data_IF_726994609971
#
_entry.id   IF_726994609971
#
_cell.length_a   1.000
_cell.length_b   1.000
_cell.length_c   1.000
_cell.angle_alpha   90.00
_cell.angle_beta   90.00
_cell.angle_gamma   90.00
#
_symmetry.space_group_name_H-M   'P 1'
#
loop_
_entity.id
_entity.type
_entity.pdbx_description
1 polymer ?
#
# COMPACT_ATOMS: atom_id res chain seq x y z
N UNK A 1 12.11 10.91 1.02
CA UNK A 1 11.37 12.05 0.68
C UNK A 1 11.31 13.12 1.89
N UNK A 2 10.08 13.05 2.44
CA UNK A 2 9.98 13.88 3.31
C UNK A 2 11.23 14.14 4.77
N UNK A 3 12.18 13.21 4.82
CA UNK A 3 13.62 14.39 4.81
C UNK A 3 13.95 15.19 4.10
N UNK A 4 14.05 15.06 2.81
CA UNK A 4 14.87 15.74 2.27
C UNK A 4 13.88 16.82 2.01
N UNK A 5 12.15 17.09 1.79
CA UNK A 5 11.54 18.36 2.06
C UNK A 5 11.90 19.01 3.42
N UNK A 6 12.43 18.40 4.50
CA UNK A 6 11.97 19.02 5.56
C UNK A 6 13.89 19.90 5.97
N UNK A 7 14.94 18.71 4.77
CA UNK A 7 16.10 19.38 5.09
C UNK A 7 16.39 20.72 3.79
N UNK A 8 15.67 20.76 2.87
CA UNK A 8 16.02 21.60 1.83
C UNK A 8 15.32 22.80 2.11
N UNK A 9 13.73 22.72 2.96
CA UNK A 9 13.00 23.75 3.26
C UNK A 9 13.97 24.65 4.52
N UNK A 10 14.86 24.08 5.57
CA UNK A 10 15.12 24.54 6.47
C UNK A 10 16.66 24.74 6.21
N UNK A 11 17.14 24.13 5.74
CA UNK A 11 18.67 24.45 4.83
C UNK A 11 19.36 25.69 3.93
N UNK A 12 18.10 25.63 3.23
CA UNK A 12 18.51 25.72 1.59
C UNK A 12 17.44 26.89 1.22
N UNK A 13 16.23 27.58 2.49
CA UNK A 13 15.34 28.41 2.25
C UNK A 13 15.71 29.95 1.47
N UNK A 14 17.15 30.21 2.27
CA UNK A 14 17.67 31.37 1.89
C UNK A 14 18.05 31.77 0.15
N UNK A 15 18.62 30.67 0.01
CA UNK A 15 18.90 30.62 -1.58
C UNK A 15 17.50 31.87 -2.65
N UNK A 16 16.48 31.99 -2.19
CA UNK A 16 15.49 32.12 -3.39
C UNK A 16 14.87 33.38 -2.11
N UNK A 17 15.38 33.68 -1.21
CA UNK A 17 15.45 35.13 -0.49
C UNK A 17 15.13 36.20 -1.59
N UNK A 18 13.64 36.73 -1.63
CA UNK A 18 13.37 38.01 -2.27
C UNK A 18 13.08 39.13 -1.67
N UNK A 19 14.80 39.42 -1.30
CA UNK A 19 15.05 40.66 -0.88
C UNK A 19 14.66 42.20 -1.11
N UNK A 20 14.00 41.59 -3.05
CA UNK A 20 13.60 43.41 -3.45
C UNK A 20 12.08 43.53 -3.81
N UNK A 21 10.99 42.34 -3.30
CA UNK A 21 9.79 42.90 -3.41
C UNK A 21 8.73 42.04 -2.10
N UNK A 22 8.32 43.35 -1.38
CA UNK A 22 7.62 43.54 -0.62
C UNK A 22 6.19 42.78 -0.53
N UNK A 23 6.30 41.57 -1.34
CA UNK A 23 4.90 40.69 -1.48
C UNK A 23 4.82 39.27 -2.15
N UNK A 24 6.83 38.78 -1.98
CA UNK A 24 6.76 37.33 -2.03
C UNK A 24 6.98 36.84 -0.72
N UNK A 25 5.50 35.45 -0.26
CA UNK A 25 6.07 34.35 0.42
C UNK A 25 6.91 33.24 -0.09
N UNK A 26 7.86 33.60 1.23
CA UNK A 26 9.54 33.12 0.83
C UNK A 26 9.63 31.30 1.62
N UNK A 27 9.26 30.98 0.14
CA UNK A 27 9.61 29.22 0.39
C UNK A 27 9.43 28.62 -0.33
N UNK A 28 10.84 28.21 -1.53
CA UNK A 28 11.28 27.51 -2.71
C UNK A 28 11.44 26.38 -2.64
N UNK A 29 11.12 25.32 -2.46
CA UNK A 29 12.19 24.06 -1.99
C UNK A 29 12.83 23.54 -3.31
N UNK A 30 14.10 23.88 -3.44
CA UNK A 30 14.85 23.56 -4.93
C UNK A 30 14.76 21.96 -5.21
N UNK A 31 14.36 21.17 -4.18
CA UNK A 31 14.49 19.82 -4.55
C UNK A 31 13.28 19.31 -5.37
N UNK A 32 12.12 20.48 -5.40
CA UNK A 32 11.12 20.13 -6.43
C UNK A 32 11.55 20.27 -8.14
N UNK A 33 12.82 20.57 -8.09
CA UNK A 33 13.04 20.62 -9.42
C UNK A 33 14.22 19.83 -9.50
N UNK A 34 14.71 19.00 -8.75
CA UNK A 34 15.31 17.73 -9.28
C UNK A 34 14.94 16.71 -9.57
N UNK A 35 15.62 15.92 -10.83
CA UNK A 35 15.02 14.44 -10.92
C UNK A 35 14.60 13.93 -10.07
N UNK A 36 15.55 13.55 -9.16
CA UNK A 36 15.24 12.85 -7.91
C UNK A 36 14.11 12.84 -7.12
N UNK A 37 13.47 14.20 -6.91
CA UNK A 37 12.13 14.47 -6.61
C UNK A 37 10.92 13.96 -7.37
N UNK A 38 11.27 13.90 -8.68
CA UNK A 38 10.44 13.39 -9.57
C UNK A 38 10.00 11.71 -9.51
N UNK A 39 11.28 11.31 -9.67
CA UNK A 39 11.53 9.78 -9.07
C UNK A 39 11.33 9.23 -7.59
N UNK A 40 11.34 10.30 -7.34
CA UNK A 40 10.65 9.98 -5.37
C UNK A 40 9.44 10.00 -5.44
N UNK A 41 8.77 11.14 -5.89
CA UNK A 41 6.90 10.97 -6.34
C UNK A 41 6.56 9.28 -6.86
N UNK A 42 6.97 9.12 -7.93
CA UNK A 42 6.90 7.89 -8.71
C UNK A 42 6.46 6.64 -7.79
N UNK A 43 7.91 6.70 -6.80
CA UNK A 43 8.18 5.23 -5.87
C UNK A 43 7.05 5.47 -5.53
N UNK A 44 7.10 6.33 -4.94
CA UNK A 44 5.81 6.97 -3.60
C UNK A 44 4.45 6.56 -3.78
N UNK A 45 3.88 7.34 -5.48
CA UNK A 45 2.59 6.48 -5.86
C UNK A 45 2.44 5.58 -5.89
N UNK A 46 3.85 4.72 -6.62
CA UNK A 46 3.45 3.21 -6.63
C UNK A 46 3.55 2.11 -5.61
N UNK A 47 4.30 2.84 -4.48
CA UNK A 47 4.19 2.33 -3.14
C UNK A 47 2.55 2.12 -2.18
N UNK A 48 1.82 3.43 -3.03
CA UNK A 48 0.67 2.78 -2.13
C UNK A 48 -0.51 2.28 -3.18
N UNK A 49 0.11 2.10 -4.46
CA UNK A 49 -1.30 1.32 -5.65
C UNK A 49 -0.81 0.14 -5.34
N UNK A 50 0.52 -0.92 -5.28
CA UNK A 50 0.63 -1.51 -5.73
C UNK A 50 0.33 -2.68 -4.97
N UNK A 51 0.22 -2.20 -3.08
CA UNK A 51 0.36 -3.43 -2.39
C UNK A 51 -1.46 -4.03 -2.50
N UNK A 52 -2.23 -3.44 -2.56
CA UNK A 52 -3.70 -2.86 -2.88
C UNK A 52 -4.08 -4.39 -4.14
N UNK A 53 -3.40 -3.91 -5.61
CA UNK A 53 -3.41 -4.91 -6.35
C UNK A 53 -3.14 -5.77 -5.99
N UNK A 54 -1.70 -6.44 -5.24
CA UNK A 54 -1.47 -7.58 -4.93
C UNK A 54 -2.41 -8.31 -4.29
N UNK A 55 -2.74 -7.69 -3.20
CA UNK A 55 -3.61 -8.24 -1.82
C UNK A 55 -4.91 -8.63 -2.71
N UNK A 56 -5.44 -7.82 -3.70
CA UNK A 56 -6.68 -8.31 -4.64
C UNK A 56 -6.22 -10.05 -5.01
N UNK A 57 -5.07 -9.84 -6.56
CA UNK A 57 -4.51 -11.06 -6.46
C UNK A 57 -4.26 -11.93 -5.48
N UNK A 58 -3.91 -11.82 -4.63
CA UNK A 58 -3.61 -12.99 -3.99
C UNK A 58 -5.13 -13.17 -2.80
N UNK A 59 -5.92 -12.54 -2.57
CA UNK A 59 -7.37 -12.97 -2.21
C UNK A 59 -8.02 -13.87 -3.31
N UNK A 60 -7.68 -13.59 -4.47
CA UNK A 60 -8.48 -14.08 -5.63
C UNK A 60 -7.74 -15.71 -5.87
N UNK A 61 -6.85 -16.06 -5.69
CA UNK A 61 -6.22 -16.78 -6.06
C UNK A 61 -6.58 -17.87 -4.94
N UNK A 62 -6.54 -17.20 -3.73
CA UNK A 62 -6.67 -18.30 -2.20
C UNK A 62 -8.45 -18.67 -2.57
N UNK A 63 -9.26 -17.77 -2.84
CA UNK A 63 -10.30 -17.96 -2.66
C UNK A 63 -10.90 -18.81 -4.31
N UNK A 64 -10.41 -19.02 -5.57
CA UNK A 64 -10.61 -19.77 -6.28
C UNK A 64 -10.14 -21.40 -5.61
N UNK A 65 -8.58 -21.37 -5.29
CA UNK A 65 -8.47 -22.13 -4.62
C UNK A 65 -9.07 -22.85 -3.04
N UNK A 66 -10.15 -22.36 -2.66
CA UNK A 66 -10.36 -22.80 -0.88
C UNK A 66 -12.29 -22.69 -1.64
N UNK A 67 -12.65 -22.08 -1.98
CA UNK A 67 -13.72 -22.00 -2.79
C UNK A 67 -14.46 -22.96 -3.09
N UNK A 68 -13.55 -22.62 -4.62
CA UNK A 68 -13.84 -23.45 -5.57
C UNK A 68 -12.67 -24.36 -6.57
N UNK A 69 -12.72 -25.62 -5.78
CA UNK A 69 -11.34 -26.25 -5.55
C UNK A 69 -11.37 -27.10 -7.39
N UNK A 70 -12.65 -27.04 -8.00
CA UNK A 70 -13.21 -27.88 -9.53
C UNK A 70 -13.30 -26.93 -10.55
N UNK A 71 -13.07 -25.83 -10.19
CA UNK A 71 -13.06 -24.34 -11.39
C UNK A 71 -12.13 -24.42 -11.72
N UNK A 72 -12.89 -24.44 -13.86
CA UNK A 72 -11.56 -24.19 -14.55
C UNK A 72 -11.13 -22.80 -14.57
N UNK A 73 -11.66 -21.87 -13.78
CA UNK A 73 -10.75 -20.71 -13.10
C UNK A 73 -9.92 -20.33 -12.51
N UNK A 74 -8.64 -21.71 -12.11
CA UNK A 74 -7.85 -21.40 -11.42
C UNK A 74 -7.26 -20.47 -12.10
N UNK A 75 -6.53 -19.31 -11.66
CA UNK A 75 -5.29 -18.43 -12.51
C UNK A 75 -3.84 -19.51 -11.98
N UNK A 76 -3.97 -19.61 -13.81
CA UNK A 76 -2.76 -20.11 -14.49
C UNK A 76 -1.52 -19.03 -14.31
N UNK A 77 -0.40 -19.49 -13.92
CA UNK A 77 0.70 -18.90 -13.40
C UNK A 77 0.93 -18.11 -14.83
N UNK A 78 0.54 -18.31 -16.16
CA UNK A 78 0.55 -17.46 -17.18
C UNK A 78 -0.24 -15.46 -16.88
N UNK A 79 -1.40 -16.25 -16.64
CA UNK A 79 -2.54 -15.33 -16.55
C UNK A 79 -2.17 -14.57 -15.74
N UNK A 80 -1.68 -14.85 -14.34
CA UNK A 80 -1.32 -14.34 -13.13
C UNK A 80 -0.29 -13.16 -13.20
N UNK A 81 0.64 -13.51 -14.48
CA UNK A 81 1.95 -12.84 -14.79
C UNK A 81 1.24 -11.23 -16.08
N UNK A 82 0.18 -12.28 -16.56
CA UNK A 82 0.15 -10.81 -17.59
C UNK A 82 -1.37 -10.10 -17.05
N UNK A 83 -2.09 -10.86 -16.52
CA UNK A 83 -2.64 -9.47 -15.77
C UNK A 83 -1.79 -8.51 -14.25
N UNK A 84 -0.91 -9.27 -13.90
CA UNK A 84 -0.19 -8.65 -12.86
C UNK A 84 0.56 -7.12 -14.09
N UNK A 85 1.12 -7.54 -15.48
CA UNK A 85 2.04 -6.59 -15.85
C UNK A 85 1.09 -5.63 -16.40
N UNK A 86 -0.54 -5.78 -16.81
CA UNK A 86 -1.08 -5.17 -17.07
C UNK A 86 -1.57 -3.86 -16.46
N UNK A 87 -1.32 -4.40 -14.65
CA UNK A 87 -1.92 -3.29 -14.13
C UNK A 87 -0.46 -2.88 -13.34
N UNK A 88 0.72 -3.34 -13.54
CA UNK A 88 1.83 -2.61 -13.51
C UNK A 88 2.11 -1.63 -14.55
N UNK A 89 1.41 -1.41 -15.73
CA UNK A 89 1.73 -0.70 -16.99
C UNK A 89 1.02 0.42 -16.60
N UNK A 90 -0.67 -0.05 -16.11
CA UNK A 90 -1.95 1.10 -15.96
C UNK A 90 -1.23 2.28 -14.99
N UNK A 91 -0.97 1.77 -14.05
CA UNK A 91 0.13 2.17 -12.84
C UNK A 91 1.43 3.24 -13.08
N UNK A 92 1.76 2.92 -14.02
CA UNK A 92 3.00 3.39 -14.23
C UNK A 92 2.06 4.68 -15.07
N UNK A 93 1.55 4.21 -15.88
CA UNK A 93 1.16 5.42 -16.64
C UNK A 93 0.19 6.73 -15.98
N UNK A 94 -0.40 5.75 -15.00
CA UNK A 94 -1.60 6.97 -14.28
C UNK A 94 -0.24 7.95 -13.49
N UNK A 95 0.60 7.11 -13.02
CA UNK A 95 1.69 7.86 -11.76
C UNK A 95 2.33 9.02 -12.69
N UNK A 96 2.74 8.63 -13.83
CA UNK A 96 3.80 9.18 -15.12
C UNK A 96 2.68 10.86 -14.87
N UNK A 97 1.85 10.52 -15.76
CA UNK A 97 0.52 11.84 -15.96
C UNK A 97 0.32 12.71 -14.75
N UNK A 98 0.16 12.14 -13.30
CA UNK A 98 0.11 12.72 -12.29
C UNK A 98 1.28 13.80 -11.73
N UNK A 99 2.64 13.09 -12.25
CA UNK A 99 3.69 13.63 -11.69
C UNK A 99 4.49 14.79 -13.16
N UNK A 100 4.43 14.51 -13.94
CA UNK A 100 4.74 15.52 -15.29
C UNK A 100 3.50 16.90 -15.03
N UNK A 101 2.12 16.85 -14.80
CA UNK A 101 1.13 17.41 -14.57
C UNK A 101 1.77 18.34 -13.17
N UNK A 102 2.24 17.76 -11.54
CA UNK A 102 2.60 18.28 -10.97
C UNK A 102 3.67 19.07 -11.04
N UNK A 103 4.72 19.20 -11.89
CA UNK A 103 6.30 19.40 -12.29
C UNK A 103 5.33 20.59 -12.95
N UNK A 104 4.92 20.58 -14.28
CA UNK A 104 4.71 21.92 -15.08
C UNK A 104 3.84 22.82 -14.14
N UNK A 105 3.14 22.61 -13.44
CA UNK A 105 2.29 23.28 -12.39
C UNK A 105 2.75 24.11 -11.24
N UNK A 106 4.17 23.68 -11.13
CA UNK A 106 5.33 24.48 -10.25
C UNK A 106 5.37 25.92 -10.00
N UNK A 107 4.26 26.31 -9.10
CA UNK A 107 4.90 28.28 -9.08
C UNK A 107 5.50 28.17 -7.86
N UNK A 108 6.59 29.11 -7.93
CA UNK A 108 7.10 29.60 -6.62
C UNK A 108 6.78 30.52 -5.72
N UNK A 109 5.91 31.12 -6.23
CA UNK A 109 5.32 32.46 -5.38
C UNK A 109 3.73 32.16 -4.75
N UNK A 110 3.02 30.50 -5.20
CA UNK A 110 1.95 30.14 -4.16
C UNK A 110 1.91 29.61 -3.43
N UNK A 111 3.35 28.71 -3.18
CA UNK A 111 3.44 27.77 -2.06
C UNK A 111 3.16 27.79 -0.61
N UNK A 112 1.55 28.28 -0.37
CA UNK A 112 1.03 28.60 1.09
C UNK A 112 1.63 27.60 1.57
N UNK A 113 2.28 27.15 3.04
CA UNK A 113 2.74 26.45 3.93
C UNK A 113 3.02 24.80 3.75
N UNK A 114 3.51 24.28 4.37
CA UNK A 114 4.19 23.17 5.01
C UNK A 114 3.38 22.19 4.19
N UNK A 115 2.91 21.76 2.59
CA UNK A 115 2.63 20.56 2.75
C UNK A 115 3.05 19.77 1.59
N UNK A 116 4.58 19.07 1.78
CA UNK A 116 5.29 18.18 1.41
C UNK A 116 5.50 18.30 -0.11
N UNK A 117 6.11 19.39 -0.13
CA UNK A 117 6.66 20.50 -1.55
C UNK A 117 7.07 19.14 -3.24
N UNK A 118 7.76 18.27 -2.56
CA UNK A 118 7.79 17.41 -3.38
C UNK A 118 6.97 16.47 -4.06
N UNK A 119 6.08 16.02 -3.22
CA UNK A 119 4.80 14.92 -3.39
C UNK A 119 3.17 15.94 -3.77
N UNK A 120 3.27 17.16 -3.33
CA UNK A 120 1.81 17.89 -3.43
C UNK A 120 2.44 19.27 -3.55
N UNK A 121 2.50 19.85 -4.91
CA UNK A 121 2.73 20.57 -5.55
C UNK A 121 1.09 22.05 -4.73
N UNK A 122 0.19 21.67 -5.24
CA UNK A 122 -1.17 22.00 -4.78
C UNK A 122 -2.18 21.25 -4.81
N UNK A 123 -2.54 20.63 -3.62
CA UNK A 123 -3.86 19.91 -3.40
C UNK A 123 -5.15 20.20 -3.82
N UNK A 124 -5.32 21.64 -4.45
CA UNK A 124 -6.64 22.33 -4.78
C UNK A 124 -6.38 22.60 -6.06
N UNK A 125 -5.52 21.97 -6.75
CA UNK A 125 -5.50 21.85 -8.59
C UNK A 125 -6.42 20.76 -8.74
N UNK A 126 -7.30 21.29 -10.01
CA UNK A 126 -8.21 20.71 -10.57
C UNK A 126 -7.50 19.00 -11.16
N UNK A 127 -6.77 18.80 -12.17
CA UNK A 127 -5.96 17.91 -12.74
C UNK A 127 -5.48 16.94 -11.00
N UNK A 128 -4.98 17.64 -10.02
CA UNK A 128 -4.03 16.33 -8.95
C UNK A 128 -5.45 16.48 -8.38
N UNK A 129 -6.27 17.16 -8.06
CA UNK A 129 -7.47 16.46 -7.26
C UNK A 129 -8.34 15.59 -8.38
N UNK A 130 -8.57 15.59 -9.55
CA UNK A 130 -9.23 14.91 -10.04
C UNK A 130 -8.90 13.03 -10.44
N UNK A 131 -7.07 13.32 -10.74
CA UNK A 131 -6.67 12.15 -10.28
C UNK A 131 -6.49 11.48 -8.99
N UNK A 132 -6.00 12.19 -7.50
CA UNK A 132 -6.14 11.46 -6.76
C UNK A 132 -7.66 11.17 -6.55
N UNK A 133 -9.01 11.69 -6.58
CA UNK A 133 -10.19 11.19 -6.25
C UNK A 133 -10.45 9.78 -7.08
N UNK A 134 -10.24 9.79 -8.62
CA UNK A 134 -9.85 8.29 -9.22
C UNK A 134 -9.15 7.50 -8.60
N UNK A 135 -7.67 7.76 -8.49
CA UNK A 135 -6.73 6.22 -7.52
C UNK A 135 -7.61 6.24 -6.48
N UNK A 136 -7.73 7.26 -5.62
CA UNK A 136 -8.62 6.34 -4.21
C UNK A 136 -9.63 5.92 -4.14
N UNK A 137 -10.76 6.26 -5.34
CA UNK A 137 -11.63 5.86 -5.91
C UNK A 137 -11.80 4.21 -5.82
N UNK A 138 -11.14 3.99 -6.99
CA UNK A 138 -9.90 2.82 -7.62
C UNK A 138 -9.78 1.83 -6.14
N UNK A 139 -9.09 2.29 -5.20
CA UNK A 139 -8.32 1.97 -4.30
C UNK A 139 -9.24 1.31 -3.29
N UNK A 140 -10.16 1.86 -3.34
CA UNK A 140 -11.80 1.31 -2.16
C UNK A 140 -12.54 0.38 -2.97
N UNK A 141 -12.39 0.67 -4.18
CA UNK A 141 -13.24 -0.84 -4.58
C UNK A 141 -12.33 -2.20 -4.34
N UNK A 142 -11.30 -1.65 -4.74
CA UNK A 142 -10.22 -2.98 -4.63
C UNK A 142 -10.15 -3.25 -3.26
N UNK A 143 -10.22 -2.72 -2.31
CA UNK A 143 -9.86 -3.02 -0.99
C UNK A 143 -11.67 -3.88 -0.57
N UNK A 144 -12.73 -3.09 -1.25
CA UNK A 144 -13.89 -3.61 -0.84
C UNK A 144 -14.20 -5.40 -1.52
N UNK A 145 -13.12 -5.54 -2.83
CA UNK A 145 -13.26 -6.15 -3.52
C UNK A 145 -12.63 -7.63 -2.61
N UNK A 146 -11.08 -6.74 -2.53
CA UNK A 146 -10.66 -7.81 -0.91
C UNK A 146 -11.34 -8.49 -0.02
N UNK A 147 -11.77 -7.69 0.75
CA UNK A 147 -12.48 -7.70 1.90
C UNK A 147 -13.29 -8.74 1.79
N UNK A 148 -14.57 -8.55 0.80
CA UNK A 148 -15.53 -9.38 0.49
C UNK A 148 -15.16 -11.00 -0.07
N UNK A 149 -13.82 -10.99 -0.82
CA UNK A 149 -13.14 -12.58 -0.82
C UNK A 149 -12.64 -13.34 0.34
N UNK A 150 -12.20 -12.28 1.32
CA UNK A 150 -11.94 -13.03 2.63
C UNK A 150 -13.13 -13.18 3.59
N UNK A 151 -13.66 -12.57 3.40
CA UNK A 151 -15.11 -13.08 3.74
C UNK A 151 -15.75 -14.36 3.32
N UNK A 152 -15.92 -14.28 2.36
CA UNK A 152 -16.54 -15.46 1.77
C UNK A 152 -15.73 -16.71 2.07
N UNK A 153 -14.29 -16.48 2.12
CA UNK A 153 -13.57 -17.64 2.23
C UNK A 153 -13.66 -18.34 3.42
N UNK A 154 -13.27 -16.92 4.12
CA UNK A 154 -13.79 -17.79 5.53
C UNK A 154 -15.27 -17.81 5.98
N UNK A 155 -15.93 -17.88 5.41
CA UNK A 155 -17.69 -18.44 5.45
C UNK A 155 -17.61 -20.09 5.07
N UNK A 156 -16.67 -20.32 3.71
CA UNK A 156 -16.95 -21.84 3.70
C UNK A 156 -16.11 -22.24 4.51
N UNK A 157 -14.63 -21.85 4.60
CA UNK A 157 -14.06 -22.93 5.46
C UNK A 157 -14.42 -22.81 6.91
N UNK A 158 -15.46 -22.23 7.53
CA UNK A 158 -16.50 -22.65 8.86
C UNK A 158 -17.32 -23.51 8.48
N UNK A 159 -18.28 -23.64 6.79
CA UNK A 159 -19.06 -24.54 6.56
C UNK A 159 -18.38 -25.95 6.59
N UNK A 160 -17.62 -25.48 5.58
CA UNK A 160 -16.55 -27.29 5.55
C UNK A 160 -16.18 -27.65 6.92
N UNK A 161 -15.75 -27.18 7.69
CA UNK A 161 -15.23 -27.51 9.35
C UNK A 161 -16.34 -27.95 9.88
N UNK A 162 -17.58 -27.44 10.32
CA UNK A 162 -18.70 -28.11 10.39
C UNK A 162 -18.99 -29.56 9.75
N UNK A 163 -18.97 -29.29 8.45
CA UNK A 163 -19.31 -30.37 7.66
C UNK A 163 -18.53 -31.75 8.15
N UNK A 164 -17.17 -31.53 8.05
CA UNK A 164 -16.04 -32.41 7.78
C UNK A 164 -15.96 -33.12 9.77
N UNK A 165 -16.34 -32.58 10.70
CA UNK A 165 -16.20 -32.78 12.01
C UNK A 165 -17.37 -33.92 12.36
N UNK A 166 -18.11 -34.33 11.22
CA UNK A 166 -18.61 -35.62 11.05
C UNK A 166 -18.22 -36.75 10.40
N UNK A 167 -17.31 -36.45 10.14
CA UNK A 167 -16.56 -37.55 8.69
C UNK A 167 -15.05 -37.31 9.22
N UNK A 168 -14.38 -38.42 9.89
CA UNK A 168 -13.06 -38.31 9.91
C UNK A 168 -12.44 -39.06 9.13
N UNK A 169 -11.51 -38.13 8.05
CA UNK A 169 -10.56 -39.02 7.63
C UNK A 169 -9.10 -38.08 7.60
N UNK A 170 -7.79 -38.90 7.47
CA UNK A 170 -7.03 -38.15 8.49
C UNK A 170 -6.00 -37.41 7.53
N UNK A 171 -5.98 -37.93 6.18
CA UNK A 171 -4.75 -37.39 5.16
C UNK A 171 -5.18 -36.29 4.45
N UNK A 172 -6.19 -35.75 4.40
CA UNK A 172 -6.76 -34.39 4.03
C UNK A 172 -6.45 -33.18 4.95
N UNK A 173 -5.88 -33.84 6.17
CA UNK A 173 -6.03 -32.50 7.14
C UNK A 173 -5.02 -31.04 6.55
N UNK A 174 -3.69 -32.38 7.13
CA UNK A 174 -2.48 -31.46 6.72
C UNK A 174 -2.17 -30.47 5.46
N UNK A 175 -2.42 -30.75 4.87
CA UNK A 175 -2.94 -30.00 3.18
C UNK A 175 -3.87 -28.46 3.62
N UNK A 176 -5.04 -28.85 4.30
CA UNK A 176 -6.15 -28.14 4.25
C UNK A 176 -5.59 -27.31 5.45
N UNK A 177 -5.07 -27.54 6.53
CA UNK A 177 -4.23 -26.82 7.81
C UNK A 177 -3.28 -26.00 7.35
N UNK A 178 -2.87 -25.88 6.11
CA UNK A 178 -1.53 -24.99 5.54
C UNK A 178 -2.03 -24.04 4.68
N UNK A 179 -3.17 -24.64 4.00
CA UNK A 179 -3.78 -23.53 3.12
C UNK A 179 -4.80 -22.71 3.66
N UNK A 180 -5.47 -22.89 4.56
CA UNK A 180 -6.27 -22.44 5.75
C UNK A 180 -5.33 -21.31 6.70
N UNK A 181 -4.38 -21.80 6.96
CA UNK A 181 -3.22 -20.91 7.38
C UNK A 181 -2.55 -19.85 6.40
N UNK A 182 -2.09 -20.14 5.30
CA UNK A 182 -1.81 -19.16 4.19
C UNK A 182 -2.65 -18.00 4.23
N UNK A 183 -4.43 -18.18 4.11
CA UNK A 183 -5.16 -17.68 3.96
C UNK A 183 -5.27 -16.43 4.88
N UNK A 184 -5.04 -16.99 6.25
CA UNK A 184 -4.90 -15.90 7.33
C UNK A 184 -4.31 -15.16 7.53
N UNK A 185 -2.48 -15.98 7.05
CA UNK A 185 -1.59 -14.48 7.24
C UNK A 185 -1.66 -13.65 5.90
N UNK A 186 -2.43 -14.09 4.83
CA UNK A 186 -2.86 -13.20 3.55
C UNK A 186 -3.62 -11.98 3.49
N UNK A 187 -4.53 -12.92 4.63
CA UNK A 187 -5.89 -11.62 4.86
C UNK A 187 -5.00 -10.81 6.22
N UNK A 188 -4.29 -11.29 7.20
CA UNK A 188 -3.75 -10.01 8.39
C UNK A 188 -3.13 -9.13 6.81
N UNK A 189 -2.04 -9.97 6.10
CA UNK A 189 -1.57 -8.77 5.44
C UNK A 189 -2.45 -7.56 4.83
N UNK A 190 -3.25 -8.10 3.73
CA UNK A 190 -4.58 -7.20 3.41
C UNK A 190 -5.16 -6.25 4.45
N UNK A 191 -5.45 -6.62 5.79
CA UNK A 191 -5.92 -6.11 6.26
C UNK A 191 -4.91 -4.69 6.88
N UNK A 192 -3.65 -5.05 7.31
CA UNK A 192 -2.85 -4.12 7.35
C UNK A 192 -2.78 -3.11 6.59
N UNK A 193 -2.31 -3.39 5.33
CA UNK A 193 -2.43 -2.67 4.20
C UNK A 193 -4.25 -1.65 3.98
N UNK A 194 -4.87 -1.95 4.29
CA UNK A 194 -5.83 -1.19 4.19
C UNK A 194 -5.73 -0.22 5.90
N UNK A 195 -5.32 -0.71 6.69
CA UNK A 195 -5.43 0.32 8.00
C UNK A 195 -4.15 1.19 7.95
N UNK A 196 -3.11 0.74 7.28
CA UNK A 196 -2.09 1.49 7.08
C UNK A 196 -2.18 2.83 5.99
N UNK A 197 -3.38 2.14 4.66
CA UNK A 197 -4.30 3.32 3.81
C UNK A 197 -4.87 4.32 4.63
N UNK A 198 -5.59 3.91 5.30
CA UNK A 198 -6.82 4.46 5.90
C UNK A 198 -6.73 6.68 6.55
N UNK A 199 -5.23 6.41 7.43
CA UNK A 199 -5.28 7.42 7.63
C UNK A 199 -5.20 8.48 6.72
N UNK A 200 -4.23 8.33 5.10
CA UNK A 200 -3.94 8.79 4.62
C UNK A 200 -5.30 9.37 3.62
N UNK A 201 -6.30 8.16 3.49
CA UNK A 201 -7.65 8.77 2.78
C UNK A 201 -8.37 9.60 3.44
N UNK A 202 -8.26 9.84 4.91
CA UNK A 202 -9.11 11.01 5.47
C UNK A 202 -8.67 11.79 5.52
N UNK A 203 -7.53 12.15 5.58
CA UNK A 203 -6.49 13.49 5.33
C UNK A 203 -6.67 14.11 4.50
N UNK A 204 -6.68 13.40 3.35
CA UNK A 204 -7.37 13.62 2.15
C UNK A 204 -9.02 14.17 1.37
N UNK A 205 -9.65 13.12 2.14
CA UNK A 205 -11.37 14.03 2.39
C UNK A 205 -11.25 15.18 3.35
N UNK A 206 -10.49 15.48 4.69
CA UNK A 206 -10.62 16.68 5.32
C UNK A 206 -9.95 17.74 4.44
N UNK A 207 -8.34 17.54 3.49
CA UNK A 207 -7.81 18.63 2.62
C UNK A 207 -9.65 18.94 1.79
N UNK A 208 -10.07 18.07 0.98
CA UNK A 208 -11.05 18.33 -0.03
C UNK A 208 -12.11 18.88 0.92
N UNK A 209 -12.48 18.94 1.71
CA UNK A 209 -13.69 19.70 2.73
C UNK A 209 -13.10 20.21 3.43
N UNK A 210 -11.59 21.13 3.69
CA UNK A 210 -11.53 22.32 3.87
C UNK A 210 -11.57 22.33 5.35
N UNK A 211 -11.39 21.42 5.85
CA UNK A 211 -11.26 21.32 7.25
C UNK A 211 -10.56 22.55 8.09
N UNK A 212 -11.21 23.27 8.60
CA UNK A 212 -10.37 24.64 9.18
C UNK A 212 -9.13 23.78 10.55
N UNK A 213 -9.08 22.83 11.29
CA UNK A 213 -8.12 22.22 11.95
C UNK A 213 -6.66 22.02 11.07
N UNK A 214 -7.10 21.50 9.38
CA UNK A 214 -5.69 21.22 8.82
C UNK A 214 -4.73 22.38 8.28
N UNK A 215 -5.40 24.15 8.25
CA UNK A 215 -4.70 25.37 8.07
C UNK A 215 -3.91 25.39 9.44
N UNK A 216 -4.14 24.53 10.90
CA UNK A 216 -2.96 24.96 11.92
C UNK A 216 -1.77 24.16 12.02
N UNK A 217 -1.06 24.32 12.63
CA UNK A 217 0.60 23.64 12.94
C UNK A 217 0.38 22.22 13.30
N UNK A 218 -0.41 22.36 14.09
CA UNK A 218 -0.86 20.60 14.51
C UNK A 218 -1.62 19.92 13.45
N UNK A 219 -2.50 20.38 12.55
CA UNK A 219 -3.17 20.02 11.53
C UNK A 219 -1.96 19.53 10.51
N UNK A 220 -1.10 19.97 10.43
CA UNK A 220 0.28 19.86 9.32
C UNK A 220 1.06 18.54 9.76
N UNK A 221 1.62 18.92 10.85
CA UNK A 221 2.03 17.52 11.52
C UNK A 221 1.10 16.18 11.51
N UNK A 222 -0.60 16.29 11.64
CA UNK A 222 -1.45 15.13 11.59
C UNK A 222 -1.42 14.64 10.45
N UNK A 223 -1.31 15.64 9.25
CA UNK A 223 -1.41 15.27 8.09
C UNK A 223 -0.76 14.73 7.36
N UNK A 224 1.12 14.94 7.68
CA UNK A 224 2.78 14.21 7.37
C UNK A 224 2.65 12.83 8.34
N UNK A 225 2.02 13.03 9.47
CA UNK A 225 2.27 11.65 10.13
C UNK A 225 0.94 10.42 9.20
N UNK A 226 0.42 10.94 9.11
CA UNK A 226 -0.56 9.85 8.30
C UNK A 226 -0.43 9.92 6.74
N UNK A 227 0.25 10.65 6.50
CA UNK A 227 1.20 10.50 4.96
C UNK A 227 2.06 9.10 5.52
N UNK A 228 3.02 9.70 6.48
CA UNK A 228 3.97 8.50 7.13
C UNK A 228 3.14 6.63 7.07
N UNK A 229 1.95 7.02 7.10
CA UNK A 229 1.03 5.47 7.42
C UNK A 229 1.31 4.76 6.23
N UNK A 230 0.54 5.69 5.34
CA UNK A 230 0.96 4.93 3.96
C UNK A 230 1.49 3.83 3.49
N UNK A 231 2.78 3.95 3.92
CA UNK A 231 4.53 2.82 3.81
C UNK A 231 4.64 2.12 5.17
N UNK A 232 3.64 2.54 5.98
CA UNK A 232 4.54 0.86 7.00
C UNK A 232 3.95 -0.24 6.41
N UNK A 233 3.32 -0.44 5.37
CA UNK A 233 2.87 -1.83 5.08
C UNK A 233 4.38 -2.24 4.06
N UNK A 234 4.83 -1.46 4.03
CA UNK A 234 6.43 -1.97 3.62
C UNK A 234 7.21 -2.69 4.49
N UNK A 235 7.13 -2.00 5.65
CA UNK A 235 7.72 -2.70 6.92
C UNK A 235 6.78 -4.00 6.99
N UNK A 236 5.59 -3.93 7.19
CA UNK A 236 4.79 -4.71 7.78
C UNK A 236 5.30 -5.85 7.53
N UNK A 237 5.23 -6.24 5.92
CA UNK A 237 4.99 -7.13 4.96
C UNK A 237 6.05 -8.72 5.36
N UNK A 238 7.68 -8.00 5.39
CA UNK A 238 8.12 -8.71 5.59
C UNK A 238 8.38 -9.52 7.02
N UNK A 239 8.03 -8.90 8.07
CA UNK A 239 7.96 -9.01 9.39
C UNK A 239 7.02 -10.29 9.63
N UNK A 240 5.58 -10.05 9.00
CA UNK A 240 5.10 -10.51 9.09
C UNK A 240 4.97 -11.83 8.27
N UNK A 241 5.73 -12.00 7.24
CA UNK A 241 6.12 -13.19 6.50
C UNK A 241 7.21 -14.20 7.52
N UNK A 242 7.79 -13.20 7.55
CA UNK A 242 9.03 -13.75 8.81
C UNK A 242 8.33 -14.62 9.61
N UNK A 243 7.17 -13.97 11.21
CA UNK A 243 7.00 -14.23 11.85
C UNK A 243 6.05 -15.71 11.69
N UNK A 244 5.02 -15.48 10.90
CA UNK A 244 4.21 -16.47 10.17
C UNK A 244 4.63 -18.09 9.20
N UNK A 245 5.99 -17.51 8.72
CA UNK A 245 6.35 -18.43 8.22
C UNK A 245 7.53 -19.05 8.94
N UNK A 246 7.83 -18.71 9.74
CA UNK A 246 9.25 -19.43 10.32
C UNK A 246 9.02 -20.18 11.14
N UNK A 247 7.74 -20.40 11.86
CA UNK A 247 7.68 -21.25 12.62
C UNK A 247 7.55 -22.47 12.15
N UNK A 248 7.17 -22.13 10.90
CA UNK A 248 7.21 -23.45 9.33
C UNK A 248 8.79 -24.59 9.03
N UNK A 249 9.39 -23.43 9.34
CA UNK A 249 10.68 -23.92 8.75
C UNK A 249 11.42 -24.54 10.22
N UNK A 250 11.19 -24.03 10.95
CA UNK A 250 11.50 -24.41 12.07
C UNK A 250 10.79 -25.67 12.97
N UNK A 251 9.20 -26.12 12.52
CA UNK A 251 9.03 -27.04 12.75
C UNK A 251 9.35 -28.17 11.91
N UNK A 252 9.46 -28.05 10.39
CA UNK A 252 10.12 -28.89 9.93
C UNK A 252 11.10 -29.32 9.82
N UNK A 253 12.38 -28.76 10.22
CA UNK A 253 13.78 -28.69 10.32
C UNK A 253 13.40 -29.52 11.91
N UNK A 254 12.78 -29.51 12.92
CA UNK A 254 12.47 -30.31 14.43
C UNK A 254 12.09 -31.74 13.80
N UNK A 255 11.25 -31.43 13.17
CA UNK A 255 10.76 -32.85 12.36
C UNK A 255 11.42 -34.03 11.63
N UNK A 256 12.19 -32.91 10.74
CA UNK A 256 13.37 -33.73 9.51
C UNK A 256 14.49 -34.10 10.67
N UNK A 257 14.68 -33.47 12.29
CA UNK A 257 15.92 -34.24 12.55
C UNK A 257 15.41 -35.38 13.68
N UNK A 258 14.18 -35.36 13.83
CA UNK A 258 13.50 -36.57 14.95
C UNK A 258 13.37 -37.90 14.18
N UNK A 259 13.20 -37.51 12.42
CA UNK A 259 13.36 -38.37 11.20
C UNK A 259 14.42 -39.21 11.15
N UNK A 260 15.48 -38.52 11.15
CA UNK A 260 17.11 -38.98 11.06
C UNK A 260 17.82 -38.29 12.57
N UNK A 261 17.69 -39.28 13.74
CA UNK A 261 18.65 -39.26 14.23
C UNK A 261 20.08 -39.62 14.19
N UNK A 262 21.09 -38.70 14.16
CA UNK A 262 22.40 -38.56 13.84
C UNK A 262 22.66 -40.19 14.79
N UNK A 263 22.77 -41.71 13.82
CA UNK A 263 23.83 -42.60 14.31
C UNK A 263 25.36 -42.20 14.78
N UNK A 264 25.38 -41.87 16.00
CA UNK A 264 26.87 -41.77 16.91
C UNK A 264 27.11 -43.38 16.52
N UNK A 265 28.14 -43.44 15.81
CA UNK A 265 29.13 -44.30 15.88
C UNK A 265 30.77 -43.86 15.76
#
# INVERSE_FOLDING_TARGET
MACADRYYANYHAHIFNCYLFNGCINITNIWVKDPACTIARYLANMAVALPAFISLYISFDRYTSIVKPYSSYRFTLFRVKLVMTISWSLILMSTIATSTTAVSLYNPFTAKHFVHVCYFIDPYESVHRTTAAYGFGILIIVYLVTITLYLAIIAQVRMVRHRVIHVSTNRNSNHRNIESRLCIITGIIAVMNLVSWLPGFLIYIAIRFKFAFLSTNSGHQIATIGHFLLYVNSSLNPICYMLLLSRRLELKCCNLKRQYPAKYN
#
